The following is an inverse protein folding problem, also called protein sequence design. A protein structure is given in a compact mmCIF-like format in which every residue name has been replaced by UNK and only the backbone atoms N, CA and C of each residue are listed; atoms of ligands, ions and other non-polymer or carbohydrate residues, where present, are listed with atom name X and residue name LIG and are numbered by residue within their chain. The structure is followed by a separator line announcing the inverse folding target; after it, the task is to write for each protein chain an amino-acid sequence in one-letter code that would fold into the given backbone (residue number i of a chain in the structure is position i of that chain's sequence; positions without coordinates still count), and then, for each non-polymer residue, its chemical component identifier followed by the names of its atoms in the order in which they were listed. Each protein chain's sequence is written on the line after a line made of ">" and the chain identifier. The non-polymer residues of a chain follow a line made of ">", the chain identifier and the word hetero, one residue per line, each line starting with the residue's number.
data_IF_249313341120
#
_entry.id   IF_249313341120
#
_cell.length_a   1.000
_cell.length_b   1.000
_cell.length_c   1.000
_cell.angle_alpha   90.00
_cell.angle_beta   90.00
_cell.angle_gamma   90.00
#
_symmetry.space_group_name_H-M   'P 1'
#
loop_
_entity.id
_entity.type
_entity.pdbx_description
1 polymer ?
#
# COMPACT_ATOMS: atom_id res chain seq x y z
N UNK A 1 -39.95 -18.32 10.33
CA UNK A 1 -39.87 -17.40 9.29
C UNK A 1 -39.01 -16.82 8.70
N UNK A 2 -38.48 -17.49 7.30
CA UNK A 2 -36.79 -17.05 7.09
C UNK A 2 -37.52 -15.69 6.26
N UNK A 3 -36.85 -14.20 7.39
CA UNK A 3 -37.15 -13.55 6.24
C UNK A 3 -36.01 -12.82 5.00
N UNK A 4 -36.99 -13.30 4.24
CA UNK A 4 -35.98 -12.90 2.53
C UNK A 4 -35.54 -11.47 2.58
N UNK A 5 -34.51 -11.01 2.91
CA UNK A 5 -34.40 -9.53 2.66
C UNK A 5 -33.45 -9.97 1.14
N UNK A 6 -33.98 -9.04 0.43
CA UNK A 6 -34.17 -8.76 -1.01
C UNK A 6 -32.59 -8.12 -0.81
N UNK A 7 -31.51 -9.12 -1.40
CA UNK A 7 -30.08 -8.61 -0.96
C UNK A 7 -29.70 -7.55 -1.91
N UNK A 8 -30.47 -6.81 -1.67
CA UNK A 8 -29.72 -5.23 -2.52
C UNK A 8 -28.31 -5.22 -2.38
N UNK A 9 -27.32 -5.84 -2.68
CA UNK A 9 -26.18 -5.16 -2.65
C UNK A 9 -26.12 -3.79 -3.70
N UNK A 10 -24.97 -2.70 -2.70
CA UNK A 10 -25.45 -1.44 -3.21
C UNK A 10 -24.22 -0.99 -4.40
N UNK A 11 -23.54 -1.94 -4.39
CA UNK A 11 -22.33 -2.09 -4.62
C UNK A 11 -22.41 -2.61 -6.30
N UNK A 12 -21.61 -2.45 -7.56
CA UNK A 12 -21.56 -3.52 -8.60
C UNK A 12 -20.73 -4.36 -8.37
N UNK A 13 -20.40 -5.36 -9.18
CA UNK A 13 -19.39 -6.58 -9.39
C UNK A 13 -18.68 -5.89 -10.09
N UNK A 14 -17.26 -5.62 -9.80
CA UNK A 14 -15.47 -4.87 -10.37
C UNK A 14 -15.12 -6.39 -10.52
N UNK A 15 -14.42 -5.50 -12.21
CA UNK A 15 -13.18 -6.69 -12.53
C UNK A 15 -11.94 -6.27 -12.06
N UNK A 16 -11.08 -6.69 -11.54
CA UNK A 16 -9.75 -5.75 -11.27
C UNK A 16 -8.95 -6.84 -12.55
N UNK A 17 -7.55 -6.11 -12.51
CA UNK A 17 -6.87 -6.62 -13.82
C UNK A 17 -5.26 -5.74 -13.50
N UNK A 18 -4.51 -7.22 -12.69
CA UNK A 18 -3.00 -6.49 -12.83
C UNK A 18 -2.16 -6.57 -13.82
N UNK A 19 -1.77 -5.54 -14.16
CA UNK A 19 -0.82 -6.16 -15.47
C UNK A 19 0.81 -5.31 -14.95
N UNK A 20 1.24 -5.91 -16.00
CA UNK A 20 3.11 -5.80 -15.83
C UNK A 20 3.76 -4.50 -16.35
N UNK A 21 4.57 -4.23 -16.55
CA UNK A 21 5.43 -3.30 -16.86
C UNK A 21 5.35 -3.02 -18.04
N UNK A 22 5.49 -4.04 -18.95
CA UNK A 22 4.84 -4.45 -20.82
C UNK A 22 3.62 -4.42 -21.47
N UNK A 23 2.78 -4.48 -19.81
CA UNK A 23 1.12 -4.08 -19.98
C UNK A 23 0.40 -5.51 -20.14
N UNK A 24 1.12 -6.65 -20.03
CA UNK A 24 0.76 -7.75 -19.59
C UNK A 24 -0.44 -8.05 -18.89
N UNK A 25 -1.11 -9.02 -19.08
CA UNK A 25 -2.19 -9.15 -17.54
C UNK A 25 -1.69 -10.33 -16.96
N UNK A 26 -1.28 -9.91 -15.61
CA UNK A 26 -0.57 -11.24 -14.74
C UNK A 26 -1.45 -11.48 -13.93
N UNK A 27 -2.44 -11.35 -13.74
CA UNK A 27 -3.64 -11.82 -12.29
C UNK A 27 -5.12 -11.35 -12.93
N UNK A 28 -5.87 -11.43 -12.70
CA UNK A 28 -7.36 -10.60 -12.90
C UNK A 28 -7.95 -11.10 -11.78
N UNK A 29 -9.20 -10.66 -10.85
CA UNK A 29 -9.78 -10.73 -9.68
C UNK A 29 -11.12 -10.38 -9.97
N UNK A 30 -11.87 -10.92 -9.86
CA UNK A 30 -13.34 -10.89 -10.18
C UNK A 30 -13.79 -10.49 -8.66
N UNK A 31 -14.36 -8.72 -8.48
CA UNK A 31 -14.80 -8.88 -6.70
C UNK A 31 -16.13 -8.13 -7.07
N UNK A 32 -16.82 -9.37 -5.44
CA UNK A 32 -18.37 -9.60 -5.55
C UNK A 32 -18.89 -8.60 -5.21
N UNK A 33 -20.38 -8.06 -5.62
CA UNK A 33 -20.58 -6.75 -4.98
C UNK A 33 -21.17 -7.27 -3.52
N UNK A 34 -20.84 -5.77 -2.32
CA UNK A 34 -21.00 -5.84 -1.64
C UNK A 34 -22.52 -4.62 -1.14
N UNK A 35 -22.69 -4.77 -0.01
CA UNK A 35 -23.59 -3.57 0.85
C UNK A 35 -22.66 -2.92 1.64
N UNK A 36 -22.95 -1.54 1.48
CA UNK A 36 -22.22 -1.03 1.70
C UNK A 36 -22.35 -0.09 3.23
N UNK A 37 -23.32 -0.57 2.98
CA UNK A 37 -23.55 -0.19 4.90
C UNK A 37 -22.66 -1.73 5.74
N UNK A 38 -22.33 -2.72 5.20
CA UNK A 38 -21.61 -3.56 6.47
C UNK A 38 -20.32 -4.36 5.61
N UNK A 39 -19.70 -3.63 4.44
CA UNK A 39 -18.86 -4.24 3.96
C UNK A 39 -17.90 -3.70 3.22
N UNK A 40 -17.10 -3.65 2.34
CA UNK A 40 -16.01 -2.91 1.53
C UNK A 40 -15.41 -4.45 0.28
N UNK A 41 -14.90 -3.63 -0.56
CA UNK A 41 -14.62 -4.31 -1.85
C UNK A 41 -12.85 -4.13 -1.76
N UNK A 42 -11.94 -5.36 -1.57
CA UNK A 42 -10.61 -5.54 -1.75
C UNK A 42 -9.89 -6.29 -3.10
N UNK A 43 -8.66 -6.12 -3.90
CA UNK A 43 -8.34 -6.56 -4.50
C UNK A 43 -7.07 -6.72 -3.91
N UNK A 44 -6.70 -7.96 -3.97
CA UNK A 44 -5.19 -8.68 -3.09
C UNK A 44 -4.21 -9.27 -4.01
N UNK A 45 -2.89 -8.52 -4.04
CA UNK A 45 -1.60 -9.49 -5.16
C UNK A 45 -1.27 -9.91 -4.71
N UNK A 46 -1.17 -11.33 -4.53
CA UNK A 46 -0.36 -12.26 -3.93
C UNK A 46 1.18 -11.81 -5.00
N UNK A 47 2.49 -11.58 -4.95
CA UNK A 47 3.45 -11.77 -5.58
C UNK A 47 4.59 -12.95 -5.77
N UNK A 48 4.26 -13.96 -4.70
CA UNK A 48 4.87 -14.83 -4.14
C UNK A 48 4.32 -15.96 -5.17
N UNK A 49 2.86 -15.39 -5.19
CA UNK A 49 2.21 -16.61 -6.03
C UNK A 49 1.83 -16.57 -7.61
N UNK A 50 2.38 -15.41 -7.69
CA UNK A 50 2.71 -14.61 -9.45
C UNK A 50 4.09 -15.22 -10.36
N UNK A 51 4.13 -15.96 -11.18
CA UNK A 51 4.99 -17.04 -11.86
C UNK A 51 5.86 -15.61 -12.35
N UNK A 52 6.47 -14.76 -11.46
CA UNK A 52 6.92 -13.33 -11.98
C UNK A 52 8.23 -13.83 -12.66
N UNK A 53 8.99 -15.19 -13.12
CA UNK A 53 10.28 -15.56 -13.78
C UNK A 53 10.85 -14.50 -14.59
N UNK A 54 9.06 -14.23 -15.36
CA UNK A 54 9.71 -13.29 -16.72
C UNK A 54 9.45 -11.81 -16.46
N UNK A 55 8.57 -11.75 -15.72
CA UNK A 55 7.85 -9.90 -15.43
C UNK A 55 9.23 -8.80 -14.96
N UNK A 56 9.30 -7.71 -16.11
CA UNK A 56 9.92 -6.61 -16.10
C UNK A 56 9.69 -5.72 -15.06
N UNK A 57 10.62 -5.52 -14.00
CA UNK A 57 10.86 -4.14 -13.32
C UNK A 57 10.16 -3.00 -14.57
N UNK A 58 9.25 -2.30 -13.96
CA UNK A 58 8.89 -0.87 -14.39
C UNK A 58 7.01 -0.91 -13.78
N UNK A 59 6.43 -0.01 -14.62
CA UNK A 59 5.24 1.01 -14.55
C UNK A 59 4.11 -0.44 -14.46
N UNK A 60 3.10 -0.46 -13.61
CA UNK A 60 2.08 -1.62 -13.72
C UNK A 60 1.13 -0.70 -13.39
N UNK A 61 -0.07 -1.04 -14.62
CA UNK A 61 -1.13 -0.63 -14.68
C UNK A 61 -2.64 -1.15 -15.05
N UNK A 62 -4.06 -0.59 -15.08
CA UNK A 62 -5.00 -1.03 -15.62
C UNK A 62 -5.52 -0.16 -17.16
N UNK A 63 -5.04 0.11 -18.05
CA UNK A 63 -5.63 0.43 -19.20
C UNK A 63 -7.07 -0.43 -20.05
N UNK A 64 -7.75 0.41 -20.26
CA UNK A 64 -8.87 -0.20 -21.45
C UNK A 64 -10.15 0.92 -21.62
N UNK A 65 -10.78 1.23 -22.11
CA UNK A 65 -12.10 2.27 -22.23
C UNK A 65 -13.54 1.82 -21.36
N UNK A 66 -13.08 1.04 -20.73
CA UNK A 66 -14.36 0.56 -19.83
C UNK A 66 -13.68 0.53 -18.20
N UNK A 67 -12.23 1.03 -18.04
CA UNK A 67 -11.47 1.39 -16.67
C UNK A 67 -12.24 2.41 -16.05
N UNK A 68 -12.62 1.89 -14.64
CA UNK A 68 -13.17 3.02 -13.62
C UNK A 68 -12.22 3.90 -12.93
N UNK A 69 -11.23 3.40 -12.56
CA UNK A 69 -10.13 4.05 -12.07
C UNK A 69 -8.60 2.69 -12.23
N UNK A 70 -7.68 4.09 -12.39
CA UNK A 70 -6.54 2.99 -12.42
C UNK A 70 -5.27 3.06 -11.22
N UNK A 71 -4.07 2.51 -10.55
CA UNK A 71 -4.01 2.74 -9.78
C UNK A 71 -2.18 2.38 -9.90
N UNK A 72 -1.08 2.84 -9.63
CA UNK A 72 0.23 3.08 -10.73
C UNK A 72 1.32 2.73 -9.09
N UNK A 73 1.41 1.15 -9.58
CA UNK A 73 3.04 1.21 -8.25
C UNK A 73 4.28 0.89 -9.09
N UNK A 74 5.26 1.27 -8.56
CA UNK A 74 6.49 0.87 -9.04
C UNK A 74 6.86 -0.69 -8.42
N UNK A 75 7.29 -1.54 -9.43
CA UNK A 75 8.17 -3.14 -8.78
C UNK A 75 9.71 -2.77 -9.38
N UNK A 76 10.36 -2.88 -8.18
CA UNK A 76 11.87 -2.37 -8.58
C UNK A 76 12.73 -3.37 -8.26
N UNK A 77 13.80 -3.43 -9.09
CA UNK A 77 14.99 -4.23 -8.45
C UNK A 77 16.04 -3.40 -8.40
N UNK A 78 16.66 -3.38 -7.18
CA UNK A 78 18.38 -2.57 -6.82
C UNK A 78 19.17 -3.21 -8.11
N UNK A 79 19.54 -4.88 -9.00
CA UNK A 79 20.29 -4.87 -9.78
C UNK A 79 20.58 -4.60 -10.74
N UNK A 80 19.57 -3.53 -11.36
CA UNK A 80 19.67 -2.46 -12.91
C UNK A 80 19.92 -1.11 -11.94
N UNK A 81 21.05 -0.27 -11.68
CA UNK A 81 20.58 1.08 -10.65
C UNK A 81 20.31 1.85 -11.33
N UNK A 82 20.16 2.02 -13.07
CA UNK A 82 19.55 3.06 -13.82
C UNK A 82 18.21 3.13 -13.84
N UNK A 83 17.47 1.60 -14.24
CA UNK A 83 16.38 1.62 -14.14
C UNK A 83 15.39 1.93 -12.44
N UNK A 84 16.34 1.45 -11.83
CA UNK A 84 15.91 1.96 -9.82
C UNK A 84 16.16 3.18 -9.72
N UNK A 85 16.93 3.96 -10.18
CA UNK A 85 17.23 5.55 -9.94
C UNK A 85 15.97 6.01 -10.58
N UNK A 86 15.68 5.90 -12.08
CA UNK A 86 14.50 5.96 -13.00
C UNK A 86 13.06 5.98 -12.03
N UNK A 87 12.67 4.74 -12.15
CA UNK A 87 11.78 4.96 -11.07
C UNK A 87 11.44 5.11 -10.08
N UNK A 88 12.64 5.55 -8.77
CA UNK A 88 12.66 5.88 -7.94
C UNK A 88 12.10 7.90 -8.11
N UNK A 89 12.85 8.25 -9.11
CA UNK A 89 12.51 9.47 -9.33
C UNK A 89 11.25 10.03 -9.92
N UNK A 90 10.20 8.89 -10.56
CA UNK A 90 9.19 9.38 -11.06
C UNK A 90 7.98 8.98 -9.92
N UNK A 91 8.46 8.31 -9.42
CA UNK A 91 7.26 7.90 -7.82
C UNK A 91 7.22 8.60 -7.01
N UNK A 92 8.87 8.65 -6.35
CA UNK A 92 9.16 9.93 -5.00
C UNK A 92 9.65 11.17 -5.44
N UNK A 93 8.77 12.22 -4.52
CA UNK A 93 9.45 13.50 -4.54
C UNK A 93 10.19 13.58 -3.14
N UNK A 94 11.20 13.82 -3.13
CA UNK A 94 12.40 14.41 -2.17
C UNK A 94 11.29 15.33 -1.19
N UNK A 95 10.68 15.55 -0.29
CA UNK A 95 10.21 16.90 0.02
C UNK A 95 11.29 17.74 1.17
N UNK A 96 11.95 16.99 1.60
CA UNK A 96 13.11 18.11 2.45
C UNK A 96 14.18 16.98 2.66
N UNK A 97 15.05 17.59 2.90
CA UNK A 97 16.22 16.78 3.65
C UNK A 97 17.09 17.55 4.52
N UNK A 98 17.54 17.25 5.80
CA UNK A 98 18.09 17.30 7.17
C UNK A 98 19.57 16.70 7.25
N UNK A 99 20.96 17.47 7.49
CA UNK A 99 22.02 16.76 7.30
C UNK A 99 22.52 17.04 8.92
N UNK A 100 21.94 18.41 9.53
CA UNK A 100 22.54 19.07 10.55
C UNK A 100 21.56 19.54 11.27
N UNK A 101 21.10 19.51 12.65
CA UNK A 101 19.76 20.03 13.18
C UNK A 101 18.55 19.67 13.20
N UNK A 102 18.50 18.21 12.37
CA UNK A 102 17.78 17.47 11.82
C UNK A 102 16.22 17.40 13.62
N UNK A 103 17.16 17.22 14.92
CA UNK A 103 16.19 17.47 15.93
C UNK A 103 15.00 18.83 15.52
N UNK A 104 15.69 19.88 15.27
CA UNK A 104 14.41 21.42 15.27
C UNK A 104 13.78 20.83 13.41
N UNK A 105 13.43 19.92 13.03
CA UNK A 105 12.89 19.92 12.06
C UNK A 105 11.86 18.85 12.24
N UNK A 106 10.42 19.44 12.03
CA UNK A 106 9.27 18.06 12.96
C UNK A 106 8.90 16.70 12.02
N UNK A 107 9.54 17.13 10.92
CA UNK A 107 8.96 15.75 9.73
C UNK A 107 10.37 14.63 10.14
N UNK A 108 11.50 15.14 10.93
CA UNK A 108 12.81 14.25 11.03
C UNK A 108 12.27 12.84 11.87
N UNK A 109 12.94 11.89 11.99
CA UNK A 109 12.79 10.82 12.94
C UNK A 109 13.98 11.57 14.32
N UNK A 110 14.66 12.59 14.14
CA UNK A 110 15.28 12.92 15.70
C UNK A 110 14.72 13.83 16.00
N UNK A 111 13.57 14.79 15.43
CA UNK A 111 12.43 15.57 16.50
C UNK A 111 12.35 14.92 17.50
N UNK A 112 12.55 15.89 18.44
CA UNK A 112 11.76 15.11 19.74
C UNK A 112 10.28 14.42 20.10
N UNK A 113 10.16 13.37 20.48
CA UNK A 113 8.76 12.37 20.87
C UNK A 113 8.94 12.33 21.93
N UNK A 114 8.06 13.10 22.99
CA UNK A 114 8.46 13.05 24.24
C UNK A 114 7.49 11.60 24.47
N UNK A 115 6.68 11.12 23.76
CA UNK A 115 5.70 10.31 24.07
C UNK A 115 5.92 8.91 24.05
N UNK A 116 7.05 8.68 22.83
CA UNK A 116 7.91 7.52 22.49
C UNK A 116 9.26 7.43 23.58
N UNK A 117 9.79 8.73 24.09
CA UNK A 117 10.67 8.83 24.40
C UNK A 117 10.40 8.13 26.24
N UNK A 118 10.82 6.81 26.78
CA UNK A 118 11.01 6.37 27.83
C UNK A 118 12.37 6.74 28.66
N UNK A 119 12.41 7.88 29.32
CA UNK A 119 13.65 8.15 29.93
C UNK A 119 13.59 8.05 30.92
N UNK A 120 12.67 7.34 31.74
CA UNK A 120 11.47 6.75 33.34
C UNK A 120 10.41 6.01 32.91
N UNK A 121 10.76 4.50 32.77
CA UNK A 121 9.80 4.24 33.10
C UNK A 121 8.70 4.77 34.72
N UNK A 122 7.33 4.54 34.64
CA UNK A 122 7.04 4.60 35.56
C UNK A 122 6.60 3.62 36.54
N UNK A 123 7.21 2.46 36.06
CA UNK A 123 7.11 1.22 36.78
C UNK A 123 8.03 0.94 37.88
N UNK A 124 8.99 2.31 38.25
CA UNK A 124 10.02 1.88 39.67
C UNK A 124 9.38 2.21 40.86
N UNK A 125 8.33 2.79 41.56
CA UNK A 125 7.58 2.68 42.84
C UNK A 125 6.74 1.67 43.05
N UNK A 126 6.18 0.09 42.63
CA UNK A 126 5.28 -0.78 42.68
C UNK A 126 6.28 -0.87 44.10
N UNK A 127 6.84 -0.43 45.12
CA UNK A 127 7.21 -0.81 46.29
C UNK A 127 6.47 -1.92 46.90
N UNK A 128 7.22 -3.02 47.16
CA UNK A 128 7.65 -4.27 47.79
C UNK A 128 6.46 -3.76 49.16
N UNK A 129 5.01 -4.76 48.78
CA UNK A 129 4.07 -5.23 49.72
C UNK A 129 5.16 -6.06 50.75
N UNK A 130 4.98 -5.64 51.95
CA UNK A 130 5.29 -6.54 52.98
C UNK A 130 4.60 -5.76 54.20
#
# INVERSE_FOLDING_TARGET
>A
MPTSVNETKTSPAIRFKWRSADGKVVATQKLRPYDSIRGTQFASLNLQQLALTNSSAGMWNEENPEVVASVWFPVYSTENEPLFRSLVRDFFVIKDSCKDNCSSTTWSIFHPDPKSDILTGYDKFSQTLV
#
